data_IF_801043170062
#
_entry.id   IF_801043170062
#
_cell.length_a   1.000
_cell.length_b   1.000
_cell.length_c   1.000
_cell.angle_alpha   90.00
_cell.angle_beta   90.00
_cell.angle_gamma   90.00
#
_symmetry.space_group_name_H-M   'P 1'
#
loop_
_entity.id
_entity.type
_entity.pdbx_description
1 polymer ?
#
# COMPACT_ATOMS: atom_id res chain seq x y z
N UNK A 1 39.01 -33.25 -3.21
CA UNK A 1 37.61 -32.63 -3.11
C UNK A 1 36.12 -32.73 -2.61
N UNK A 2 36.21 -31.56 -1.63
CA UNK A 2 35.41 -31.61 -0.47
C UNK A 2 34.42 -30.71 -0.57
N UNK A 3 33.16 -31.81 -0.83
CA UNK A 3 32.27 -30.42 -1.33
C UNK A 3 31.84 -29.46 -0.77
N UNK A 4 30.94 -28.08 -0.99
CA UNK A 4 30.70 -26.95 -0.57
C UNK A 4 29.46 -27.01 -0.01
N UNK A 5 29.13 -27.22 1.12
CA UNK A 5 27.19 -27.33 1.10
C UNK A 5 27.14 -25.72 1.97
N UNK A 6 26.37 -25.38 0.70
CA UNK A 6 25.56 -24.10 0.80
C UNK A 6 24.70 -23.79 2.00
N UNK A 7 25.01 -23.82 3.13
CA UNK A 7 23.73 -23.22 3.51
C UNK A 7 22.64 -22.32 3.61
N UNK A 8 21.57 -22.84 2.27
CA UNK A 8 20.79 -21.32 1.99
C UNK A 8 19.76 -21.28 2.69
N UNK A 9 20.18 -21.33 4.24
CA UNK A 9 19.05 -20.29 5.10
C UNK A 9 19.07 -18.91 4.78
N UNK A 10 18.42 -18.53 3.75
CA UNK A 10 17.57 -17.54 3.10
C UNK A 10 16.25 -16.96 4.18
N UNK A 11 16.97 -16.40 5.72
CA UNK A 11 16.13 -15.51 6.18
C UNK A 11 15.09 -14.68 5.58
N UNK A 12 13.91 -15.37 5.04
CA UNK A 12 12.54 -14.74 4.49
C UNK A 12 12.74 -13.43 5.28
N UNK A 13 13.07 -12.14 4.69
CA UNK A 13 12.36 -10.95 5.02
C UNK A 13 11.27 -11.31 4.98
N UNK A 14 10.29 -10.58 5.87
CA UNK A 14 9.17 -10.33 5.24
C UNK A 14 9.17 -8.74 4.34
N UNK A 15 8.22 -8.81 3.20
CA UNK A 15 8.09 -7.82 2.56
C UNK A 15 7.98 -6.44 3.25
N UNK A 16 8.53 -5.68 3.09
CA UNK A 16 8.60 -4.11 3.78
C UNK A 16 6.73 -3.84 3.94
N UNK A 17 6.88 -3.27 4.87
CA UNK A 17 5.20 -3.19 4.91
C UNK A 17 4.61 -1.72 4.09
N UNK A 18 3.77 -1.82 3.39
CA UNK A 18 3.57 -0.31 3.02
C UNK A 18 2.94 0.47 3.54
N UNK A 19 2.92 1.52 3.50
CA UNK A 19 2.73 2.80 4.57
C UNK A 19 1.15 2.69 3.10
N UNK A 20 -0.27 2.12 3.50
CA UNK A 20 -1.62 2.81 2.18
C UNK A 20 -1.72 4.04 2.20
N UNK A 21 -1.65 4.82 3.24
CA UNK A 21 -1.61 6.44 3.41
C UNK A 21 -1.24 7.17 2.50
N UNK A 22 0.59 6.76 2.64
CA UNK A 22 1.53 7.31 1.81
C UNK A 22 1.52 7.43 0.41
N UNK A 23 0.97 5.92 -0.24
CA UNK A 23 0.57 5.19 -1.33
C UNK A 23 -0.47 5.95 -1.81
N UNK A 24 -1.50 5.87 -1.38
CA UNK A 24 -2.98 6.87 -1.92
C UNK A 24 -2.19 8.32 -1.77
N UNK A 25 -1.93 8.65 -1.04
CA UNK A 25 -1.50 10.64 -1.61
C UNK A 25 -0.66 10.67 -2.59
N UNK A 26 0.33 9.08 -2.71
CA UNK A 26 1.30 9.69 -3.81
C UNK A 26 0.49 9.81 -5.23
N UNK A 27 -0.80 8.64 -5.29
CA UNK A 27 -1.49 8.31 -6.58
C UNK A 27 -2.34 9.48 -7.07
N UNK A 28 -3.03 10.74 -5.43
CA UNK A 28 -3.54 11.82 -5.62
C UNK A 28 -2.71 12.60 -6.18
N UNK A 29 -1.44 12.46 -5.93
CA UNK A 29 -0.43 13.42 -7.04
C UNK A 29 -0.45 13.24 -8.51
N UNK A 30 -0.05 11.86 -8.60
CA UNK A 30 -0.09 11.27 -10.08
C UNK A 30 -1.45 11.82 -10.72
N UNK A 31 -2.32 11.74 -10.08
CA UNK A 31 -3.94 11.61 -10.88
C UNK A 31 -3.92 13.65 -10.88
N UNK A 32 -3.49 14.27 -10.14
CA UNK A 32 -3.37 15.62 -10.31
C UNK A 32 -2.10 16.31 -11.56
N UNK A 33 -1.21 15.51 -11.33
CA UNK A 33 -0.33 15.72 -12.78
C UNK A 33 -1.05 15.58 -14.22
N UNK A 34 -1.49 14.32 -14.48
CA UNK A 34 -2.31 13.58 -15.43
C UNK A 34 -3.11 14.63 -15.94
N UNK A 35 -4.59 14.87 -15.39
CA UNK A 35 -5.11 16.23 -14.86
C UNK A 35 -4.90 17.76 -15.50
N UNK A 36 -3.77 18.16 -15.30
CA UNK A 36 -2.92 19.29 -15.88
C UNK A 36 -2.58 19.11 -17.51
N UNK A 37 -2.16 17.72 -17.31
CA UNK A 37 -1.61 17.73 -18.94
C UNK A 37 -2.97 17.07 -19.90
N UNK A 38 -4.12 17.18 -19.33
CA UNK A 38 -5.09 16.96 -20.44
C UNK A 38 -5.98 15.28 -20.05
N UNK A 39 -5.71 14.32 -19.49
CA UNK A 39 -5.75 13.25 -19.01
C UNK A 39 -6.91 13.17 -18.23
N UNK A 40 -7.95 13.69 -18.36
CA UNK A 40 -8.93 13.82 -17.34
C UNK A 40 -9.94 12.57 -16.88
N UNK A 41 -10.00 11.92 -17.88
CA UNK A 41 -10.79 10.19 -17.99
C UNK A 41 -9.36 9.38 -16.50
N UNK A 42 -8.26 9.07 -17.60
CA UNK A 42 -7.22 8.34 -16.26
C UNK A 42 -7.12 9.40 -14.73
N UNK A 43 -7.22 10.45 -14.60
CA UNK A 43 -6.92 11.10 -13.08
C UNK A 43 -8.23 10.93 -12.37
N UNK A 44 -8.90 10.50 -13.29
CA UNK A 44 -10.64 10.37 -12.36
C UNK A 44 -10.43 9.33 -11.77
N UNK A 45 -10.13 8.48 -12.76
CA UNK A 45 -10.05 6.51 -11.93
C UNK A 45 -8.81 6.62 -10.62
N UNK A 46 -7.70 7.66 -11.21
CA UNK A 46 -7.08 7.78 -10.29
C UNK A 46 -7.60 8.35 -9.11
N UNK A 47 -8.06 8.97 -8.66
CA UNK A 47 -8.51 10.00 -7.83
C UNK A 47 -9.23 8.68 -6.96
N UNK A 48 -10.38 8.30 -7.74
CA UNK A 48 -11.62 7.24 -7.39
C UNK A 48 -10.83 6.17 -6.35
N UNK A 49 -9.67 5.54 -7.01
CA UNK A 49 -8.82 4.70 -6.66
C UNK A 49 -8.51 5.02 -4.96
N UNK A 50 -7.56 5.78 -4.93
CA UNK A 50 -6.93 6.57 -4.25
C UNK A 50 -8.43 7.24 -3.13
N UNK A 51 -9.43 7.21 -3.62
CA UNK A 51 -10.30 7.56 -2.12
C UNK A 51 -10.99 6.14 -1.35
N UNK A 52 -11.18 4.83 -2.55
CA UNK A 52 -11.15 3.62 -1.78
C UNK A 52 -10.36 2.92 -0.74
N UNK A 53 -8.60 3.31 -1.64
CA UNK A 53 -7.64 3.11 -0.23
C UNK A 53 -7.65 3.82 0.83
N UNK A 54 -7.88 5.12 1.29
CA UNK A 54 -7.84 5.27 2.04
C UNK A 54 -9.04 5.42 3.11
N UNK A 55 -10.25 5.01 2.36
CA UNK A 55 -11.24 4.16 3.21
C UNK A 55 -11.13 3.07 4.14
N UNK A 56 -10.77 1.78 2.83
CA UNK A 56 -10.03 0.58 3.58
C UNK A 56 -8.86 0.93 4.66
N UNK A 57 -8.54 1.30 4.36
CA UNK A 57 -7.38 1.50 5.15
C UNK A 57 -7.70 2.25 6.63
N UNK A 58 -8.84 2.87 6.32
CA UNK A 58 -9.39 3.65 8.14
C UNK A 58 -10.93 2.19 8.65
N UNK A 59 -10.91 1.38 7.48
CA UNK A 59 -11.99 0.77 8.03
C UNK A 59 -10.95 -0.50 8.90
N UNK A 60 -9.80 -0.55 7.88
CA UNK A 60 -8.97 -1.42 8.96
C UNK A 60 -8.43 -1.21 10.31
N UNK A 61 -8.22 0.04 10.16
CA UNK A 61 -7.23 0.63 11.78
C UNK A 61 -8.72 0.86 12.58
N UNK A 62 -10.20 1.14 12.00
CA UNK A 62 -10.82 0.29 12.79
C UNK A 62 -11.68 -0.51 13.44
N UNK A 63 -11.32 -1.33 12.86
CA UNK A 63 -11.61 -2.91 13.70
C UNK A 63 -10.98 -3.37 14.31
N UNK A 64 -9.19 -3.33 14.29
CA UNK A 64 -8.59 -3.15 15.33
C UNK A 64 -8.80 -2.71 16.53
N UNK A 65 -9.60 -1.24 16.49
CA UNK A 65 -9.76 -1.02 17.98
C UNK A 65 -11.14 -1.43 18.45
N UNK A 66 -11.68 -2.30 17.87
CA UNK A 66 -13.05 -3.11 18.50
C UNK A 66 -12.57 -4.11 19.39
N UNK A 67 -11.18 -4.93 18.45
CA UNK A 67 -11.04 -6.09 18.86
C UNK A 67 -9.62 -5.54 20.70
N UNK A 68 -9.28 -5.32 20.71
CA UNK A 68 -8.69 -4.37 22.34
C UNK A 68 -9.74 -4.54 22.93
N UNK A 69 -11.03 -4.25 23.18
CA UNK A 69 -11.50 -4.45 24.17
C UNK A 69 -12.43 -5.74 24.41
N UNK A 70 -11.84 -7.01 24.45
CA UNK A 70 -11.76 -8.13 25.07
C UNK A 70 -10.55 -8.55 26.11
N UNK A 71 -10.80 -8.81 27.55
CA UNK A 71 -9.99 -8.87 28.18
C UNK A 71 -9.09 -8.03 29.10
#
# INVERSE_FOLDING_TARGET
MSDLMLDQSVGKKAPASVDVGAFAEYIQEQANCMDRYGWCNGAGHLRKWASELRSRHAEEHNQLGDHGRIF
#
